data_IF_987722561875
#
_entry.id   IF_987722561875
#
_cell.length_a   1.000
_cell.length_b   1.000
_cell.length_c   1.000
_cell.angle_alpha   90.00
_cell.angle_beta   90.00
_cell.angle_gamma   90.00
#
_symmetry.space_group_name_H-M   'P 1'
#
loop_
_entity.id
_entity.type
_entity.pdbx_description
1 polymer ?
#
# COMPACT_ATOMS: atom_id res chain seq x y z
N UNK A 1 -8.74 28.83 2.66
CA UNK A 1 -8.49 27.96 3.59
C UNK A 1 -7.14 27.41 2.92
N UNK A 2 -6.04 27.12 3.45
CA UNK A 2 -4.79 26.69 2.99
C UNK A 2 -5.17 25.27 3.69
N UNK A 3 -5.01 23.70 2.92
CA UNK A 3 -5.32 22.81 3.82
C UNK A 3 -3.70 22.29 3.90
N UNK A 4 -3.59 22.49 5.27
CA UNK A 4 -2.27 22.50 5.87
C UNK A 4 -1.79 20.81 5.36
N UNK A 5 -0.40 20.58 4.69
CA UNK A 5 0.38 19.49 4.27
C UNK A 5 0.84 19.00 5.65
N UNK A 6 0.03 17.71 6.06
CA UNK A 6 0.40 17.27 7.01
C UNK A 6 1.40 16.21 6.30
N UNK A 7 2.65 16.53 7.36
CA UNK A 7 3.78 15.70 6.73
C UNK A 7 3.92 14.63 7.58
N UNK A 8 4.10 12.86 7.23
CA UNK A 8 4.19 11.85 7.75
C UNK A 8 5.59 11.34 7.38
N UNK A 9 6.02 11.06 8.10
CA UNK A 9 7.86 10.03 8.20
C UNK A 9 7.09 8.59 8.72
N UNK A 10 8.45 7.84 8.35
CA UNK A 10 8.80 6.88 8.27
C UNK A 10 9.50 6.11 9.52
N UNK A 11 9.13 5.83 10.62
CA UNK A 11 9.81 4.93 11.65
C UNK A 11 10.13 3.57 11.58
N UNK A 12 11.16 2.98 11.44
CA UNK A 12 11.28 1.55 11.31
C UNK A 12 11.18 0.86 12.72
N UNK A 13 10.24 -0.13 12.70
CA UNK A 13 10.07 -0.57 14.30
C UNK A 13 10.79 -1.78 14.06
N UNK A 14 11.33 -1.84 15.46
CA UNK A 14 11.90 -3.56 15.54
C UNK A 14 10.87 -4.33 15.78
N UNK A 15 10.43 -5.07 14.54
CA UNK A 15 9.46 -5.87 14.30
C UNK A 15 9.64 -7.57 13.51
N UNK A 16 8.65 -8.45 13.55
CA UNK A 16 8.93 -9.58 13.53
C UNK A 16 9.39 -10.19 11.64
N UNK A 17 8.99 -8.82 10.83
CA UNK A 17 9.67 -9.11 9.61
C UNK A 17 10.60 -7.42 9.10
N UNK A 18 11.45 -7.67 7.97
CA UNK A 18 12.10 -6.69 8.02
C UNK A 18 11.30 -5.23 6.97
N UNK A 19 9.40 -5.74 6.82
CA UNK A 19 8.77 -4.52 6.44
C UNK A 19 7.91 -4.04 7.31
N UNK A 20 7.88 -3.91 8.72
CA UNK A 20 7.54 -3.19 9.62
C UNK A 20 8.04 -2.41 10.06
N UNK A 21 7.03 -1.40 9.88
CA UNK A 21 7.37 -0.04 10.81
C UNK A 21 6.00 0.20 10.68
N UNK A 22 6.22 2.09 11.68
CA UNK A 22 5.07 2.77 11.48
C UNK A 22 5.19 4.11 10.88
N UNK A 23 4.62 4.57 10.41
CA UNK A 23 4.27 5.78 9.49
C UNK A 23 3.41 6.95 10.88
N UNK A 24 4.60 7.95 11.39
CA UNK A 24 3.88 9.03 12.37
C UNK A 24 3.42 10.21 11.66
N UNK A 25 3.09 11.05 12.46
CA UNK A 25 2.96 12.52 12.33
C UNK A 25 3.97 13.05 12.46
N UNK A 26 4.13 14.42 12.35
CA UNK A 26 5.19 15.43 12.83
C UNK A 26 5.41 15.68 14.33
N UNK A 27 4.80 15.41 15.08
CA UNK A 27 5.21 15.32 16.35
C UNK A 27 5.68 13.95 17.04
N UNK A 28 5.47 12.99 15.77
CA UNK A 28 5.70 11.38 16.36
C UNK A 28 4.57 10.49 16.69
N UNK A 29 4.16 11.08 16.56
CA UNK A 29 2.66 10.21 16.71
C UNK A 29 2.43 9.07 16.16
N UNK A 30 2.17 7.85 16.58
CA UNK A 30 1.63 6.89 15.43
C UNK A 30 0.41 7.01 14.47
N UNK A 31 0.54 6.75 13.59
CA UNK A 31 -0.83 7.24 12.74
C UNK A 31 -1.43 5.84 12.42
N UNK A 32 -0.37 5.48 11.92
CA UNK A 32 -0.24 3.72 10.90
C UNK A 32 0.78 2.67 11.29
N UNK A 33 0.41 1.44 11.71
CA UNK A 33 1.23 0.54 11.75
C UNK A 33 1.17 -0.35 10.33
N UNK A 34 2.56 -0.20 9.88
CA UNK A 34 2.29 -1.17 8.84
C UNK A 34 3.06 -2.49 9.43
N UNK A 35 2.31 -3.93 8.99
CA UNK A 35 3.08 -4.83 9.37
C UNK A 35 3.23 -5.87 8.45
N UNK A 36 4.04 -6.77 8.20
CA UNK A 36 4.19 -8.12 7.19
C UNK A 36 3.39 -9.05 8.17
N UNK A 37 2.69 -10.13 6.73
CA UNK A 37 2.49 -11.01 7.47
C UNK A 37 3.08 -11.94 7.45
N UNK A 38 3.55 -12.72 8.46
CA UNK A 38 3.85 -14.10 8.66
C UNK A 38 3.43 -15.18 8.55
N UNK A 39 4.31 -15.91 7.88
CA UNK A 39 3.42 -17.24 7.03
C UNK A 39 2.46 -17.09 6.16
N UNK A 40 1.80 -16.03 5.42
CA UNK A 40 1.06 -16.49 4.09
C UNK A 40 1.91 -16.40 3.08
N UNK A 41 1.41 -17.40 2.27
CA UNK A 41 1.98 -17.74 0.57
C UNK A 41 1.59 -16.66 -0.33
N UNK A 42 0.91 -15.89 0.22
CA UNK A 42 1.10 -14.76 -0.69
C UNK A 42 1.74 -13.58 0.06
N UNK A 43 2.42 -12.62 -0.63
CA UNK A 43 3.46 -11.37 0.19
C UNK A 43 2.47 -10.47 0.53
N UNK A 44 1.87 -10.35 2.00
CA UNK A 44 0.48 -9.78 2.60
C UNK A 44 1.01 -8.71 3.51
N UNK A 45 0.70 -7.58 3.28
CA UNK A 45 0.88 -6.43 4.26
C UNK A 45 -0.24 -5.98 4.86
N UNK A 46 -0.38 -5.87 6.41
CA UNK A 46 -1.60 -5.57 7.43
C UNK A 46 -1.16 -3.84 7.44
N UNK A 47 -1.89 -2.65 7.16
CA UNK A 47 -2.39 -1.64 7.62
C UNK A 47 -3.31 -1.50 8.68
N UNK A 48 -2.58 -1.05 10.07
CA UNK A 48 -3.41 -1.07 11.24
C UNK A 48 -3.37 0.41 11.98
N UNK A 49 -4.66 0.78 12.33
CA UNK A 49 -4.56 2.20 12.97
C UNK A 49 -3.38 2.41 14.42
N UNK A 50 -3.72 3.57 14.67
CA UNK A 50 -2.84 3.80 16.40
C UNK A 50 -2.92 2.61 17.31
N UNK A 51 -4.52 2.26 17.42
CA UNK A 51 -4.90 1.35 17.93
C UNK A 51 -4.55 -0.50 17.63
N UNK A 52 -3.96 -0.42 16.58
CA UNK A 52 -3.51 -1.41 16.34
C UNK A 52 -4.81 -2.49 16.04
N UNK A 53 -5.67 -1.79 15.11
CA UNK A 53 -6.98 -2.46 14.61
C UNK A 53 -6.31 -2.08 12.93
N UNK A 54 -7.07 -3.29 12.33
CA UNK A 54 -6.47 -3.56 11.25
C UNK A 54 -7.88 -2.73 10.56
N UNK A 55 -6.84 -1.66 9.10
CA UNK A 55 -7.99 -1.17 8.81
C UNK A 55 -8.12 -1.62 6.98
N UNK A 56 -6.69 -1.92 6.77
CA UNK A 56 -6.65 -2.34 5.52
C UNK A 56 -5.67 -3.26 5.06
N UNK A 57 -5.74 -4.82 4.27
CA UNK A 57 -4.61 -5.47 3.96
C UNK A 57 -4.44 -5.49 2.37
N UNK A 58 -3.15 -5.10 2.06
CA UNK A 58 -2.56 -4.87 1.11
C UNK A 58 -1.76 -6.64 0.61
N UNK A 59 -2.86 -7.09 -0.48
CA UNK A 59 -1.38 -8.20 -0.97
C UNK A 59 -0.69 -7.97 -2.17
N UNK A 60 0.21 -8.86 -1.87
CA UNK A 60 1.35 -9.01 -3.64
C UNK A 60 0.42 -9.72 -4.55
N UNK A 61 0.18 -9.34 -5.38
CA UNK A 61 -0.66 -9.94 -6.82
C UNK A 61 0.73 -9.68 -8.28
N UNK A 62 1.55 -9.27 -8.18
CA UNK A 62 3.04 -9.68 -8.77
C UNK A 62 2.81 -10.27 -9.87
N UNK A 63 2.35 -10.38 -11.04
CA UNK A 63 2.57 -11.00 -12.19
C UNK A 63 3.40 -10.95 -13.23
N UNK A 64 4.27 -11.76 -13.81
CA UNK A 64 5.30 -11.79 -14.87
C UNK A 64 5.98 -10.07 -14.62
N UNK A 65 6.15 -9.38 -14.91
CA UNK A 65 6.88 -8.40 -15.34
C UNK A 65 5.98 -7.28 -14.48
N UNK A 66 5.26 -6.93 -14.24
CA UNK A 66 4.82 -5.74 -13.22
C UNK A 66 4.98 -5.81 -11.71
N UNK A 67 4.71 -5.60 -11.07
CA UNK A 67 4.65 -5.35 -9.74
C UNK A 67 3.23 -4.67 -9.39
N UNK A 68 2.37 -5.71 -8.69
CA UNK A 68 1.25 -4.99 -8.90
C UNK A 68 0.37 -5.60 -7.40
N UNK A 69 -0.33 -4.83 -6.72
CA UNK A 69 -0.78 -5.03 -5.25
C UNK A 69 -2.37 -4.44 -5.31
N UNK A 70 -3.18 -5.88 -4.62
CA UNK A 70 -4.70 -5.02 -4.34
C UNK A 70 -4.36 -4.81 -2.85
N UNK A 71 -5.37 -3.97 -2.96
CA UNK A 71 -5.71 -3.24 -1.21
C UNK A 71 -6.98 -3.54 -0.79
N UNK A 72 -7.26 -4.55 0.37
CA UNK A 72 -8.66 -4.47 0.62
C UNK A 72 -9.25 -3.84 2.23
N UNK A 73 -10.22 -3.69 2.21
CA UNK A 73 -10.68 -2.92 3.32
C UNK A 73 -10.47 -4.29 4.18
N UNK A 74 -10.54 -4.38 5.60
CA UNK A 74 -10.15 -5.08 6.94
C UNK A 74 -9.29 -6.16 6.65
N UNK A 75 -9.65 -7.63 6.77
CA UNK A 75 -8.69 -9.11 7.25
C UNK A 75 -9.16 -9.51 5.64
N UNK A 76 -10.38 -9.00 4.84
CA UNK A 76 -10.33 -10.52 4.07
C UNK A 76 -10.18 -9.21 2.55
N UNK A 77 -9.56 -11.12 1.98
CA UNK A 77 -9.02 -10.80 0.62
C UNK A 77 -10.00 -10.62 -0.55
N UNK A 78 -11.73 -10.50 0.09
CA UNK A 78 -13.06 -10.82 -1.27
C UNK A 78 -13.14 -10.01 -1.83
N UNK A 79 -13.31 -10.06 -3.37
CA UNK A 79 -13.62 -9.15 -4.17
C UNK A 79 -14.33 -8.35 -4.01
N UNK A 80 -15.39 -8.35 -2.80
CA UNK A 80 -16.43 -7.38 -2.61
C UNK A 80 -15.28 -6.11 -1.50
N UNK A 81 -14.61 -6.35 -1.35
CA UNK A 81 -13.52 -5.63 -0.33
C UNK A 81 -12.33 -5.10 -0.85
N UNK A 82 -12.32 -5.55 -1.79
CA UNK A 82 -11.49 -4.33 -3.11
C UNK A 82 -11.74 -3.16 -2.53
N UNK A 83 -10.67 -2.68 -2.31
CA UNK A 83 -11.08 -0.85 -2.31
C UNK A 83 -10.19 -0.22 -3.66
N UNK A 84 -9.26 -0.78 -3.92
CA UNK A 84 -8.07 -0.17 -5.05
C UNK A 84 -7.14 -1.48 -5.76
N UNK A 85 -6.66 -1.25 -6.81
CA UNK A 85 -5.19 -1.56 -7.51
C UNK A 85 -4.26 -0.24 -8.13
N UNK A 86 -3.05 -1.36 -7.27
CA UNK A 86 -1.48 -0.37 -7.38
C UNK A 86 -1.29 -1.24 -8.61
N UNK A 87 -0.74 -0.55 -9.64
CA UNK A 87 0.26 -1.79 -10.66
C UNK A 87 1.42 -0.44 -10.85
N UNK A 88 2.86 -1.02 -10.62
CA UNK A 88 3.97 0.04 -11.15
C UNK A 88 4.42 -0.80 -12.20
N UNK A 89 4.36 0.20 -13.29
CA UNK A 89 5.30 -0.31 -14.78
C UNK A 89 6.70 -0.72 -14.09
N UNK A 90 7.42 -1.41 -14.94
CA UNK A 90 8.94 -1.88 -14.53
C UNK A 90 9.64 -1.98 -15.36
N UNK A 91 10.64 -1.81 -15.04
CA UNK A 91 12.19 -1.33 -15.45
C UNK A 91 12.44 -0.58 -16.13
N UNK A 92 11.93 -0.21 -17.73
CA UNK A 92 12.94 1.26 -17.98
C UNK A 92 12.88 2.47 -17.70
N UNK A 93 11.88 2.82 -16.99
CA UNK A 93 12.06 4.13 -16.42
C UNK A 93 12.92 4.93 -15.57
N UNK A 94 13.54 5.29 -15.79
CA UNK A 94 14.54 6.24 -14.06
C UNK A 94 13.49 6.20 -13.48
N UNK A 95 12.16 6.87 -13.35
CA UNK A 95 11.62 7.59 -12.90
C UNK A 95 10.47 6.29 -12.21
N UNK A 96 9.96 6.10 -10.91
CA UNK A 96 9.07 5.50 -10.30
C UNK A 96 7.77 5.76 -11.06
N UNK A 97 6.69 5.15 -11.34
CA UNK A 97 5.03 5.25 -11.89
C UNK A 97 4.56 4.51 -10.77
N UNK A 98 3.73 4.68 -10.48
CA UNK A 98 2.32 4.03 -9.94
C UNK A 98 1.34 4.06 -10.54
N UNK A 99 0.19 3.78 -10.98
CA UNK A 99 -0.69 3.73 -11.46
C UNK A 99 -2.04 3.01 -10.40
N UNK A 100 -2.97 3.94 -9.98
CA UNK A 100 -4.02 3.01 -8.96
C UNK A 100 -5.64 3.07 -9.75
N UNK A 101 -6.00 2.28 -9.77
CA UNK A 101 -7.59 1.82 -10.15
C UNK A 101 -8.47 1.49 -9.01
N UNK A 102 -9.14 2.36 -8.77
CA UNK A 102 -10.25 2.52 -7.54
C UNK A 102 -11.30 1.55 -7.81
N UNK A 103 -11.36 0.89 -9.19
CA UNK A 103 -12.20 -0.12 -9.72
C UNK A 103 -11.96 -1.84 -9.58
N UNK A 104 -10.50 -1.79 -9.23
CA UNK A 104 -9.64 -3.02 -9.65
C UNK A 104 -9.02 -2.76 -10.94
N UNK A 105 -7.41 -3.16 -10.73
CA UNK A 105 -7.15 -3.24 -12.34
C UNK A 105 -7.90 -4.37 -13.02
N UNK A 106 -8.01 -3.91 -14.26
CA UNK A 106 -8.51 -4.73 -15.05
C UNK A 106 -7.67 -5.52 -16.19
N UNK A 107 -7.34 -4.78 -17.00
CA UNK A 107 -6.18 -4.41 -18.09
C UNK A 107 -5.20 -3.27 -18.61
N UNK A 108 -4.75 -3.18 -19.48
CA UNK A 108 -3.65 -2.39 -19.75
C UNK A 108 -3.88 -1.06 -20.23
N UNK A 109 -4.95 -1.10 -20.97
CA UNK A 109 -5.94 -0.54 -22.01
C UNK A 109 -6.61 0.63 -20.65
N UNK A 110 -6.82 0.13 -19.51
CA UNK A 110 -7.73 0.93 -18.62
C UNK A 110 -6.84 2.29 -17.72
N UNK A 111 -7.78 2.99 -17.80
CA UNK A 111 -7.45 4.82 -17.60
C UNK A 111 -7.20 4.74 -15.97
N UNK A 112 -5.94 4.94 -15.23
CA UNK A 112 -5.79 4.97 -13.96
C UNK A 112 -6.57 6.36 -13.29
N UNK A 113 -7.40 6.06 -12.03
CA UNK A 113 -7.98 7.15 -11.35
C UNK A 113 -6.69 8.31 -10.59
N UNK A 114 -5.23 7.40 -10.94
CA UNK A 114 -4.83 8.96 -10.20
C UNK A 114 -3.16 7.62 -10.69
N UNK A 115 -1.87 8.95 -10.20
CA UNK A 115 -0.96 8.04 -11.10
C UNK A 115 0.16 9.10 -10.06
N UNK A 116 0.95 8.28 -8.91
CA UNK A 116 2.10 8.44 -8.41
C UNK A 116 3.00 8.06 -9.14
N UNK A 117 4.14 9.64 -8.88
CA UNK A 117 5.43 9.51 -9.85
C UNK A 117 6.22 10.01 -8.79
N UNK A 118 7.38 9.54 -8.64
CA UNK A 118 8.53 9.92 -8.11
C UNK A 118 9.75 9.51 -8.73
N UNK A 119 11.00 10.15 -8.16
CA UNK A 119 12.66 9.94 -7.98
C UNK A 119 13.14 9.24 -7.85
#
# INVERSE_FOLDING_TARGET
MPHEATAFAEARVIGATDRDFAVTDAAGAVVIRVEGAVFSFQKRTLLLDAARRLVLTMVDSTYLMSSMWDVYGGDSTSRRNLLFSAVKESVVQVRTKIFVYLSGYRSVEQVPDFVIGGS
#
